data_IF_512747147071
#
_entry.id   IF_512747147071
#
_cell.length_a   1.000
_cell.length_b   1.000
_cell.length_c   1.000
_cell.angle_alpha   90.00
_cell.angle_beta   90.00
_cell.angle_gamma   90.00
#
_symmetry.space_group_name_H-M   'P 1'
#
loop_
_entity.id
_entity.type
_entity.pdbx_description
1 polymer ?
#
# COMPACT_ATOMS: atom_id res chain seq x y z
N UNK A 1 5.28 -21.16 4.51
CA UNK A 1 5.12 -21.32 5.75
C UNK A 1 4.33 -20.16 6.26
N UNK A 2 3.21 -19.95 6.91
CA UNK A 2 1.91 -19.02 6.42
C UNK A 2 2.43 -17.79 7.03
N UNK A 3 2.01 -16.73 6.36
CA UNK A 3 2.55 -15.33 6.88
C UNK A 3 1.88 -15.46 8.89
N UNK A 4 0.79 -15.95 8.59
CA UNK A 4 0.10 -16.02 10.05
C UNK A 4 0.95 -16.38 11.41
N UNK A 5 1.91 -17.51 11.10
CA UNK A 5 2.89 -17.91 12.32
C UNK A 5 3.97 -17.63 12.15
N UNK A 6 4.58 -16.63 11.09
CA UNK A 6 6.21 -16.06 11.03
C UNK A 6 5.65 -14.80 12.37
N UNK A 7 7.08 -14.45 12.86
CA UNK A 7 7.60 -13.63 13.87
C UNK A 7 8.29 -11.82 13.24
N UNK A 8 9.14 -12.46 12.02
CA UNK A 8 9.67 -11.32 11.18
C UNK A 8 9.24 -11.57 9.63
N UNK A 9 9.75 -10.90 8.85
CA UNK A 9 10.08 -11.13 7.28
C UNK A 9 11.44 -12.10 7.41
N UNK A 10 10.77 -12.81 6.13
CA UNK A 10 11.80 -14.40 5.50
C UNK A 10 12.60 -13.65 4.83
N UNK A 11 14.14 -13.97 5.61
CA UNK A 11 15.10 -13.25 4.54
C UNK A 11 15.35 -13.31 3.21
N UNK A 12 14.65 -14.36 2.84
CA UNK A 12 14.75 -14.33 0.97
C UNK A 12 13.90 -13.08 0.82
N UNK A 13 12.66 -12.27 1.05
CA UNK A 13 12.28 -11.53 0.98
C UNK A 13 12.61 -10.23 1.19
N UNK A 14 13.84 -9.79 2.21
CA UNK A 14 14.63 -8.93 2.68
C UNK A 14 15.67 -8.67 1.49
N UNK A 15 15.99 -9.68 1.27
CA UNK A 15 17.22 -9.69 0.09
C UNK A 15 16.74 -9.52 -1.17
N UNK A 16 15.79 -9.97 -1.71
CA UNK A 16 15.22 -9.47 -2.94
C UNK A 16 14.73 -8.15 -2.87
N UNK A 17 14.37 -7.35 -2.01
CA UNK A 17 14.42 -5.87 -1.87
C UNK A 17 15.56 -5.28 -1.77
N UNK A 18 16.27 -5.60 -1.09
CA UNK A 18 18.07 -5.32 -0.89
C UNK A 18 18.76 -4.89 -2.32
N UNK A 19 18.61 -6.15 -3.30
CA UNK A 19 18.88 -6.50 -4.34
C UNK A 19 18.52 -5.56 -5.45
N UNK A 20 17.03 -5.69 -5.55
CA UNK A 20 16.03 -4.53 -6.41
C UNK A 20 16.64 -3.60 -6.72
N UNK A 21 16.58 -2.55 -5.22
CA UNK A 21 16.91 -1.55 -4.85
C UNK A 21 18.01 -0.65 -5.29
N UNK A 22 19.36 -1.21 -5.13
CA UNK A 22 21.02 -1.39 -5.49
C UNK A 22 21.34 -1.38 -6.78
N UNK A 23 20.48 -1.81 -7.78
CA UNK A 23 20.24 -2.00 -9.40
C UNK A 23 19.32 -0.89 -9.75
N UNK A 24 20.33 -0.07 -10.35
CA UNK A 24 19.39 0.38 -11.37
C UNK A 24 18.66 0.17 -12.22
N UNK A 25 17.80 -0.38 -12.24
CA UNK A 25 17.12 -1.21 -12.99
C UNK A 25 15.90 -0.06 -13.01
N UNK A 26 15.00 -0.72 -14.06
CA UNK A 26 13.37 -0.17 -14.68
C UNK A 26 12.81 0.19 -12.85
N UNK A 27 11.91 0.87 -12.97
CA UNK A 27 10.67 0.95 -11.59
C UNK A 27 10.23 -0.43 -11.51
N UNK A 28 9.67 -0.82 -12.20
CA UNK A 28 9.04 -2.19 -12.28
C UNK A 28 9.48 -3.38 -11.84
N UNK A 29 10.99 -3.97 -12.05
CA UNK A 29 11.34 -4.52 -11.82
C UNK A 29 12.04 -4.09 -9.98
N UNK A 30 12.45 -2.91 -9.54
CA UNK A 30 12.55 -2.66 -8.57
C UNK A 30 11.45 -2.63 -7.26
N UNK A 31 10.78 -2.31 -7.37
CA UNK A 31 9.64 -2.21 -6.74
C UNK A 31 8.23 -2.97 -7.00
N UNK A 32 7.76 -2.94 -8.06
CA UNK A 32 6.75 -4.35 -8.14
C UNK A 32 6.55 -5.84 -8.08
N UNK A 33 7.45 -6.02 -8.67
CA UNK A 33 8.21 -7.31 -8.46
C UNK A 33 8.46 -7.57 -6.83
N UNK A 34 9.36 -6.87 -5.98
CA UNK A 34 9.56 -7.06 -4.83
C UNK A 34 8.17 -7.20 -3.92
N UNK A 35 7.37 -5.89 -4.01
CA UNK A 35 5.83 -5.52 -3.59
C UNK A 35 4.91 -6.85 -3.97
N UNK A 36 4.94 -7.27 -4.91
CA UNK A 36 4.13 -8.33 -5.54
C UNK A 36 4.33 -10.04 -4.61
N UNK A 37 5.67 -10.43 -4.67
CA UNK A 37 6.24 -11.39 -3.87
C UNK A 37 6.14 -10.90 -2.13
N UNK A 38 6.11 -9.88 -1.57
CA UNK A 38 5.82 -9.18 -0.31
C UNK A 38 4.21 -9.47 -0.27
N UNK A 39 2.98 -9.30 -1.00
CA UNK A 39 1.49 -9.32 -1.49
C UNK A 39 1.10 -10.57 -1.30
N UNK A 40 2.05 -11.28 -1.99
CA UNK A 40 1.39 -12.81 -2.01
C UNK A 40 1.97 -13.81 -1.07
N UNK A 41 2.95 -13.59 -0.19
CA UNK A 41 3.36 -14.26 1.05
C UNK A 41 2.49 -13.85 2.10
N UNK A 42 2.19 -12.37 2.19
CA UNK A 42 0.97 -12.17 3.02
C UNK A 42 -0.55 -12.24 2.90
N UNK A 43 -0.68 -13.04 1.88
CA UNK A 43 -2.24 -13.39 1.80
C UNK A 43 -1.68 -14.94 1.20
N UNK A 44 -0.81 -15.41 0.55
CA UNK A 44 -0.85 -17.20 0.56
C UNK A 44 -1.48 -17.92 1.49
N UNK A 45 -2.62 -18.49 1.46
CA UNK A 45 -3.27 -18.96 2.52
C UNK A 45 -3.59 -20.13 1.26
N UNK A 46 -3.48 -21.47 2.37
CA UNK A 46 -4.07 -22.78 1.59
C UNK A 46 -5.77 -22.55 1.17
N UNK A 47 -6.37 -21.94 1.58
CA UNK A 47 -8.04 -21.58 1.12
C UNK A 47 -7.96 -20.81 -0.31
N UNK A 48 -7.22 -20.20 -1.09
CA UNK A 48 -7.00 -19.37 -2.33
C UNK A 48 -7.99 -18.41 -2.18
N UNK A 49 -8.27 -17.96 -0.83
CA UNK A 49 -9.49 -16.49 -0.53
C UNK A 49 -9.54 -15.73 -1.16
N UNK A 50 -7.94 -15.20 -1.52
CA UNK A 50 -7.46 -13.98 -2.26
C UNK A 50 -6.34 -14.18 -3.13
N UNK A 51 -6.43 -12.99 -3.76
CA UNK A 51 -5.42 -12.82 -5.06
C UNK A 51 -4.94 -11.81 -5.48
N UNK A 52 -3.21 -11.36 -5.56
CA UNK A 52 -2.71 -10.39 -5.85
C UNK A 52 -2.52 -9.61 -7.53
N UNK A 53 -3.40 -8.86 -8.07
CA UNK A 53 -3.26 -8.01 -9.25
C UNK A 53 -2.92 -6.79 -9.07
N UNK A 54 -1.74 -6.72 -10.37
CA UNK A 54 -1.76 -5.80 -10.55
C UNK A 54 -2.72 -4.64 -11.29
N UNK A 55 -3.00 -3.23 -11.48
CA UNK A 55 -3.69 -2.41 -12.10
C UNK A 55 -3.24 -1.64 -12.60
N UNK A 56 -4.00 -1.64 -14.42
CA UNK A 56 -3.75 -0.58 -14.90
C UNK A 56 -4.78 0.11 -15.45
N UNK A 57 -5.01 1.67 -15.07
CA UNK A 57 -6.01 2.40 -15.52
C UNK A 57 -5.98 2.46 -16.65
N UNK A 58 -7.18 2.77 -17.68
CA UNK A 58 -6.87 2.98 -19.20
C UNK A 58 -7.16 4.16 -19.45
N UNK A 59 -5.95 4.99 -18.72
CA UNK A 59 -5.78 6.10 -18.93
C UNK A 59 -4.16 6.82 -18.39
N UNK A 60 -3.39 7.49 -19.99
CA UNK A 60 -2.41 7.72 -19.82
C UNK A 60 -1.89 8.54 -18.91
N UNK A 61 -2.83 9.29 -18.56
CA UNK A 61 -2.81 10.77 -17.33
C UNK A 61 -2.69 9.99 -15.98
N UNK A 62 -2.81 9.02 -16.12
CA UNK A 62 -2.57 8.24 -14.15
C UNK A 62 -1.86 6.52 -14.84
N UNK A 63 -1.09 6.74 -15.45
CA UNK A 63 -0.04 5.63 -16.44
C UNK A 63 0.62 5.11 -14.63
N UNK A 64 0.49 4.73 -13.48
CA UNK A 64 1.39 4.71 -12.59
C UNK A 64 0.63 3.56 -12.01
N UNK A 65 0.85 1.65 -11.70
CA UNK A 65 0.38 0.92 -11.60
C UNK A 65 0.14 0.89 -10.23
N UNK A 66 -1.00 -0.07 -9.50
CA UNK A 66 -0.66 -0.36 -7.84
C UNK A 66 -1.42 -2.01 -8.10
N UNK A 67 -0.89 -2.00 -6.76
CA UNK A 67 -1.41 -3.50 -6.51
C UNK A 67 -2.56 -3.40 -6.06
N UNK A 68 -3.58 -4.10 -5.99
CA UNK A 68 -4.62 -4.36 -5.32
C UNK A 68 -5.01 -5.73 -4.83
N UNK A 69 -5.40 -6.62 -3.48
CA UNK A 69 -5.34 -7.57 -3.45
C UNK A 69 -7.18 -7.92 -3.22
N UNK A 70 -7.84 -8.69 -3.96
CA UNK A 70 -9.11 -9.16 -4.08
C UNK A 70 -9.65 -10.34 -3.33
N UNK A 71 -10.56 -10.50 -2.84
CA UNK A 71 -11.16 -11.86 -2.88
C UNK A 71 -11.62 -12.83 -4.15
N UNK A 72 -11.92 -13.99 -3.61
CA UNK A 72 -12.51 -14.77 -4.53
C UNK A 72 -13.72 -14.15 -5.71
N UNK A 73 -14.14 -13.47 -4.93
CA UNK A 73 -15.53 -12.63 -5.63
C UNK A 73 -14.77 -11.53 -6.61
N UNK A 74 -13.62 -11.03 -6.55
CA UNK A 74 -13.06 -9.83 -7.50
C UNK A 74 -13.30 -8.21 -6.72
N UNK A 75 -13.45 -8.61 -5.50
CA UNK A 75 -14.02 -7.24 -3.91
C UNK A 75 -12.19 -6.85 -3.47
N UNK A 76 -12.09 -5.55 -4.13
CA UNK A 76 -11.00 -5.13 -3.30
C UNK A 76 -11.44 -4.92 -1.51
N UNK A 77 -9.56 -5.46 -1.07
CA UNK A 77 -9.61 -5.63 0.18
C UNK A 77 -8.63 -5.01 0.94
N UNK A 78 -7.55 -4.56 0.39
CA UNK A 78 -6.04 -3.91 0.39
C UNK A 78 -5.99 -3.25 -1.27
N UNK A 79 -5.68 -2.32 -1.25
CA UNK A 79 -4.90 -1.18 -2.26
C UNK A 79 -3.14 -0.93 -1.61
N UNK A 80 -2.46 -1.57 -2.53
CA UNK A 80 -0.94 -0.73 -2.29
C UNK A 80 -0.47 0.17 -3.44
N UNK A 81 -0.49 1.92 -3.17
CA UNK A 81 -0.05 2.32 -4.20
C UNK A 81 1.62 2.78 -4.21
N UNK A 82 2.62 2.33 -5.05
CA UNK A 82 3.66 2.57 -5.13
C UNK A 82 4.71 3.52 -5.82
N UNK A 83 5.49 3.97 -5.34
CA UNK A 83 6.29 4.72 -6.10
C UNK A 83 7.92 5.00 -5.34
N UNK A 84 8.48 5.30 -6.03
CA UNK A 84 9.95 5.62 -5.59
C UNK A 84 10.14 6.07 -4.38
N UNK A 85 11.83 5.27 -3.82
CA UNK A 85 12.23 6.05 -2.16
C UNK A 85 12.86 7.08 -2.67
N UNK A 86 13.00 8.15 -3.65
CA UNK A 86 12.90 9.66 -3.72
C UNK A 86 11.95 10.23 -3.58
N UNK A 87 10.55 9.77 -3.25
CA UNK A 87 9.82 10.60 -3.55
C UNK A 87 8.88 10.94 -1.66
N UNK A 88 10.08 10.26 -0.67
CA UNK A 88 9.96 10.99 0.53
C UNK A 88 10.35 11.98 0.80
N UNK A 89 11.23 12.87 -0.16
CA UNK A 89 11.89 13.73 0.39
C UNK A 89 11.57 14.69 0.15
N UNK A 90 10.15 14.69 -0.72
CA UNK A 90 10.21 15.87 -1.41
C UNK A 90 8.65 16.45 -1.05
N UNK A 91 8.15 17.74 -0.85
CA UNK A 91 6.88 17.60 -0.03
C UNK A 91 5.60 17.88 -1.78
N UNK A 92 6.04 17.90 -2.80
CA UNK A 92 5.43 17.90 -3.50
C UNK A 92 4.71 16.29 -4.24
N UNK A 93 5.91 15.07 -3.87
CA UNK A 93 5.84 14.02 -3.89
C UNK A 93 5.11 13.45 -3.19
N UNK A 94 5.46 14.15 -1.63
CA UNK A 94 4.75 13.29 -0.72
C UNK A 94 2.89 13.77 -1.18
N UNK A 95 2.55 14.93 -1.28
CA UNK A 95 1.17 15.40 -1.49
C UNK A 95 0.77 14.70 -2.54
N UNK A 96 1.35 14.74 -3.78
CA UNK A 96 0.78 13.65 -4.79
C UNK A 96 0.62 12.29 -4.42
N UNK A 97 1.54 11.21 -3.54
CA UNK A 97 1.42 10.00 -3.23
C UNK A 97 0.14 10.26 -2.14
N UNK A 98 -0.42 11.13 -0.73
CA UNK A 98 -1.59 11.11 -0.57
C UNK A 98 -2.73 11.08 -1.43
N UNK A 99 -2.73 12.14 -2.33
CA UNK A 99 -3.77 12.47 -3.46
C UNK A 99 -4.11 10.93 -4.60
N UNK A 100 -2.96 10.67 -4.98
CA UNK A 100 -3.46 9.45 -5.50
C UNK A 100 -3.53 7.96 -4.77
N UNK A 101 -3.53 8.03 -3.55
CA UNK A 101 -4.30 6.91 -2.88
C UNK A 101 -5.93 7.13 -2.54
N UNK A 102 -5.87 8.40 -1.70
CA UNK A 102 -7.60 8.70 -1.89
C UNK A 102 -8.00 8.65 -2.88
N UNK A 103 -7.77 9.18 -4.01
CA UNK A 103 -8.42 8.82 -5.55
C UNK A 103 -8.43 7.47 -5.88
N UNK A 104 -7.86 5.83 -5.26
CA UNK A 104 -8.47 5.09 -5.36
C UNK A 104 -8.98 4.68 -4.11
N UNK A 105 -9.34 5.32 -3.16
CA UNK A 105 -10.54 5.13 -2.62
C UNK A 105 -11.80 5.24 -3.06
N UNK A 106 -11.66 6.84 -3.69
CA UNK A 106 -13.14 7.16 -4.46
C UNK A 106 -13.78 5.98 -5.38
N UNK A 107 -13.09 5.54 -6.25
CA UNK A 107 -13.60 3.81 -6.98
C UNK A 107 -13.51 2.22 -6.37
N UNK A 108 -13.21 2.41 -5.22
CA UNK A 108 -12.95 0.99 -4.96
C UNK A 108 -13.35 0.61 -3.08
N UNK A 109 -13.35 2.09 -2.81
CA UNK A 109 -14.02 1.68 -1.51
C UNK A 109 -15.69 1.21 -1.69
N UNK A 110 -16.58 1.83 -2.07
CA UNK A 110 -17.87 1.15 -2.83
C UNK A 110 -18.33 -0.40 -3.23
N UNK A 111 -17.11 -1.12 -3.41
CA UNK A 111 -16.80 -2.13 -4.27
C UNK A 111 -16.27 -3.38 -2.78
N UNK A 112 -15.76 -2.76 -1.96
CA UNK A 112 -15.01 -3.54 -0.95
C UNK A 112 -15.87 -3.63 0.04
N UNK A 113 -16.26 -5.44 0.49
CA UNK A 113 -17.36 -6.39 0.94
C UNK A 113 -16.66 -6.36 2.21
N UNK A 114 -15.35 -5.52 2.96
CA UNK A 114 -14.89 -5.38 4.71
C UNK A 114 -15.84 -4.51 4.89
N UNK A 115 -16.00 -4.29 6.57
CA UNK A 115 -16.15 -2.83 6.95
C UNK A 115 -15.20 -1.83 6.63
N UNK A 116 -13.69 -2.58 6.62
CA UNK A 116 -12.76 -1.55 6.19
C UNK A 116 -12.15 -2.32 5.31
N UNK A 117 -11.77 -1.13 4.16
CA UNK A 117 -10.86 -1.11 2.64
C UNK A 117 -9.35 -0.79 3.46
N UNK A 118 -8.31 -1.58 3.30
CA UNK A 118 -7.01 -1.02 3.74
C UNK A 118 -6.05 -0.52 2.69
N UNK A 119 -5.48 0.31 2.62
CA UNK A 119 -4.69 1.18 1.87
C UNK A 119 -3.43 1.19 2.11
N UNK A 120 -1.93 1.13 1.65
CA UNK A 120 -0.74 1.41 1.47
C UNK A 120 0.00 2.08 0.67
N UNK A 121 0.22 3.36 1.45
CA UNK A 121 1.03 4.23 0.13
C UNK A 121 2.59 3.87 0.28
N UNK A 122 3.20 3.60 -0.48
CA UNK A 122 4.80 3.02 -0.47
C UNK A 122 5.80 3.55 -1.21
N UNK A 123 6.60 4.41 -0.71
CA UNK A 123 7.64 5.55 -1.28
C UNK A 123 9.08 4.50 -1.09
N UNK A 124 9.30 4.06 -1.90
CA UNK A 124 9.78 2.51 -1.83
C UNK A 124 9.66 1.74 -0.78
N UNK A 125 10.79 1.86 0.24
CA UNK A 125 10.16 0.98 1.47
C UNK A 125 9.36 2.10 2.30
N UNK A 126 9.35 3.39 2.52
CA UNK A 126 8.75 3.95 3.58
C UNK A 126 6.99 3.48 3.36
N UNK A 127 6.45 3.72 4.60
CA UNK A 127 4.95 3.14 4.46
C UNK A 127 3.95 4.33 5.42
N UNK A 128 2.89 4.49 4.45
CA UNK A 128 1.83 5.35 5.44
C UNK A 128 1.08 4.00 5.19
N UNK A 129 -0.12 4.27 6.34
CA UNK A 129 -1.42 3.32 6.28
C UNK A 129 -2.29 4.22 6.10
N UNK A 130 -3.32 3.56 4.99
CA UNK A 130 -4.62 4.27 5.23
C UNK A 130 -5.48 3.15 5.75
N UNK A 131 -6.49 4.15 6.56
CA UNK A 131 -7.87 2.78 6.66
C UNK A 131 -9.41 3.76 6.20
N UNK A 132 -9.79 3.01 5.35
CA UNK A 132 -11.22 3.68 4.77
C UNK A 132 -12.18 2.66 5.79
N UNK A 133 -13.19 3.60 6.12
CA UNK A 133 -14.37 2.90 6.62
C UNK A 133 -15.41 3.06 5.87
N UNK A 134 -16.15 1.60 5.63
CA UNK A 134 -17.51 1.52 4.68
C UNK A 134 -18.37 2.44 5.03
N UNK A 135 -18.85 2.07 6.63
CA UNK A 135 -20.45 2.59 6.87
C UNK A 135 -20.42 4.23 6.95
N UNK A 136 -19.22 4.66 7.31
CA UNK A 136 -18.97 6.16 7.40
C UNK A 136 -18.43 6.97 6.23
N UNK A 137 -17.73 6.36 5.28
CA UNK A 137 -16.88 6.78 4.04
C UNK A 137 -15.52 7.42 4.29
N UNK A 138 -15.49 7.48 5.53
CA UNK A 138 -14.40 8.09 6.20
C UNK A 138 -13.19 7.84 5.48
N UNK A 139 -12.13 8.35 5.47
CA UNK A 139 -10.22 7.64 5.63
C UNK A 139 -9.35 8.65 6.60
N UNK A 140 -8.84 7.53 6.75
CA UNK A 140 -7.62 8.01 8.33
C UNK A 140 -6.36 7.51 6.74
N UNK A 141 -5.31 8.83 7.76
CA UNK A 141 -5.31 9.51 8.19
C UNK A 141 -6.56 10.85 7.29
N UNK A 142 -6.73 12.03 8.22
CA UNK A 142 -7.39 13.21 7.66
C UNK A 142 -6.34 13.74 6.89
N UNK A 143 -7.12 14.10 5.41
CA UNK A 143 -6.60 14.90 4.06
C UNK A 143 -6.30 16.27 4.77
N UNK A 144 -4.84 16.39 4.66
CA UNK A 144 -4.47 17.78 4.54
C UNK A 144 -3.99 18.50 3.28
N UNK A 145 -4.79 19.32 3.14
CA UNK A 145 -4.52 20.46 1.91
C UNK A 145 -3.11 21.16 2.16
N UNK A 146 -2.84 21.53 0.63
CA UNK A 146 -1.83 22.80 0.39
C UNK A 146 -2.52 23.67 0.95
N UNK A 147 -1.50 24.49 2.08
CA UNK A 147 -1.60 25.48 2.92
C UNK A 147 -2.48 26.79 2.44
N UNK A 148 -1.73 27.20 0.70
CA UNK A 148 -1.72 27.81 0.11
C UNK A 148 -1.80 27.52 -1.10
N UNK A 149 -2.43 27.76 -2.17
CA UNK A 149 -2.34 27.36 -3.68
C UNK A 149 -1.71 28.25 -4.35
N UNK A 150 -1.18 29.36 -3.82
CA UNK A 150 -0.65 30.98 -4.38
C UNK A 150 0.64 30.58 -4.27
N UNK A 151 1.70 29.70 -3.08
CA UNK A 151 2.98 29.21 -3.04
C UNK A 151 3.40 27.98 -3.29
N UNK A 152 4.83 28.11 -2.90
CA UNK A 152 5.63 26.90 -3.56
C UNK A 152 5.11 26.52 -1.59
N UNK A 153 4.86 25.10 -1.36
CA UNK A 153 4.83 23.75 -0.43
C UNK A 153 6.02 23.81 0.19
N UNK A 154 5.73 24.32 1.54
CA UNK A 154 6.82 24.03 2.44
C UNK A 154 7.31 23.12 2.53
N UNK A 155 8.93 22.84 2.75
CA UNK A 155 9.81 21.38 2.53
C UNK A 155 9.40 20.44 3.64
N UNK A 156 8.85 20.80 4.52
CA UNK A 156 8.50 20.33 5.78
C UNK A 156 6.90 19.62 5.54
N UNK A 157 6.43 20.15 4.29
CA UNK A 157 4.80 19.45 4.09
C UNK A 157 4.81 18.04 3.79
N UNK A 158 4.05 17.27 4.63
CA UNK A 158 3.49 16.21 5.18
C UNK A 158 4.67 15.47 5.53
N UNK A 159 5.95 15.91 6.10
CA UNK A 159 7.52 15.53 6.75
C UNK A 159 6.74 14.65 7.80
N UNK A 160 7.33 13.33 8.28
CA UNK A 160 7.14 12.23 8.58
C UNK A 160 5.99 11.29 8.73
N UNK A 161 5.18 11.60 7.73
CA UNK A 161 3.79 10.80 7.63
C UNK A 161 4.11 9.41 6.76
N UNK A 162 5.43 8.84 6.16
CA UNK A 162 6.32 7.77 5.87
C UNK A 162 7.21 7.48 6.82
N UNK A 163 7.04 7.32 7.60
CA UNK A 163 8.38 7.01 8.67
C UNK A 163 8.52 5.67 9.01
N UNK A 164 7.36 4.87 8.79
CA UNK A 164 7.46 3.42 8.85
C UNK A 164 8.48 2.78 7.51
N UNK A 165 9.03 2.10 7.87
CA UNK A 165 10.02 0.90 7.15
C UNK A 165 9.24 -0.08 6.74
N UNK A 166 8.44 -0.73 5.59
CA UNK A 166 7.79 -1.73 5.65
C UNK A 166 8.40 -2.66 6.14
N UNK A 167 9.92 -2.97 5.92
CA UNK A 167 10.86 -4.42 6.39
C UNK A 167 11.29 -4.38 7.30
N UNK A 168 11.09 -2.86 8.08
CA UNK A 168 11.36 -3.20 9.68
C UNK A 168 10.61 -4.20 10.68
N UNK A 169 10.80 -4.24 11.53
CA UNK A 169 10.01 -5.17 12.77
C UNK A 169 8.43 -4.71 12.61
N UNK A 170 8.40 -3.20 12.90
CA UNK A 170 7.78 -2.51 13.23
C UNK A 170 6.25 -2.41 11.94
N UNK A 171 7.20 -2.49 11.12
CA UNK A 171 6.23 -2.42 9.25
C UNK A 171 5.97 -4.02 9.09
N UNK A 172 6.71 -4.96 9.62
CA UNK A 172 6.04 -6.27 9.46
C UNK A 172 5.18 -6.57 10.86
N UNK A 173 4.76 -6.09 12.21
CA UNK A 173 4.05 -6.14 12.93
C UNK A 173 2.92 -5.48 12.09
N UNK A 174 2.77 -4.19 11.67
CA UNK A 174 1.58 -3.66 11.09
C UNK A 174 1.07 -4.50 9.96
N UNK A 175 1.94 -5.05 9.00
CA UNK A 175 1.44 -5.61 7.67
C UNK A 175 0.48 -6.98 8.91
N UNK A 176 1.26 -7.62 9.44
CA UNK A 176 0.36 -8.46 10.14
C UNK A 176 -1.03 -8.68 11.07
N UNK A 177 -1.19 -7.31 11.88
CA UNK A 177 -1.87 -6.27 12.18
C UNK A 177 -3.58 -6.34 11.24
N UNK A 178 -2.86 -5.77 9.82
CA UNK A 178 -3.61 -5.49 8.82
C UNK A 178 -4.05 -6.70 8.00
N UNK A 179 -3.21 -7.51 8.20
CA UNK A 179 -3.75 -9.25 7.33
C UNK A 179 -4.64 -10.13 8.02
N UNK A 180 -4.56 -9.77 9.40
CA UNK A 180 -5.39 -10.60 10.32
C UNK A 180 -6.47 -9.85 10.14
N UNK A 181 -6.75 -8.44 10.15
CA UNK A 181 -8.32 -8.05 10.51
C UNK A 181 -8.99 -8.38 9.31
N UNK A 182 -8.07 -8.40 7.95
CA UNK A 182 -8.93 -8.82 6.75
C UNK A 182 -9.49 -10.15 6.78
N UNK A 183 -8.40 -11.08 7.23
CA UNK A 183 -9.10 -12.32 7.11
C UNK A 183 -10.01 -12.54 8.34
N UNK A 184 -9.71 -11.95 9.47
CA UNK A 184 -11.01 -12.13 10.34
C UNK A 184 -12.36 -11.60 9.83
N UNK A 185 -12.10 -10.33 9.10
CA UNK A 185 -13.49 -9.95 8.70
C UNK A 185 -14.11 -10.51 7.87
N UNK A 186 -13.30 -11.37 6.74
CA UNK A 186 -13.33 -12.41 5.81
C UNK A 186 -14.41 -13.37 6.29
N UNK A 187 -13.75 -14.03 7.30
CA UNK A 187 -14.35 -15.07 8.06
C UNK A 187 -15.81 -15.33 8.93
N UNK A 188 -16.07 -13.77 8.55
CA UNK A 188 -17.23 -13.32 9.55
C UNK A 188 -18.51 -12.79 8.71
N UNK A 189 -17.76 -13.25 7.36
CA UNK A 189 -18.97 -12.67 6.29
C UNK A 189 -19.93 -13.90 5.44
#
# INVERSE_FOLDING_TARGET
MPFSTDTNWPQGLCKIFSICRQQNQPFEYRYYGPYDKLLNYCFETDSFQFFVAPQYPPSELSARDFIVVFNEQRQPVLIAEIKDDGWAGKPDFRLAADELVRRRYDFMMPECPLPRLWGLSLLGTSLRVYRGDIATGTLQPDYQARPDPNRILPLNFLEGEWDLDILSQEGFNKMKEIVTDILTASANM
#
